data_IF_061444546723
#
_entry.id   IF_061444546723
#
_cell.length_a   1.000
_cell.length_b   1.000
_cell.length_c   1.000
_cell.angle_alpha   90.00
_cell.angle_beta   90.00
_cell.angle_gamma   90.00
#
_symmetry.space_group_name_H-M   'P 1'
#
loop_
_entity.id
_entity.type
_entity.pdbx_description
1 polymer ?
#
# COMPACT_ATOMS: atom_id res chain seq x y z
N UNK A 1 4.98 6.20 1.26
CA UNK A 1 5.73 7.48 1.81
C UNK A 1 6.48 7.14 2.66
N UNK A 2 5.73 6.74 3.36
CA UNK A 2 6.39 6.88 5.53
C UNK A 2 7.53 5.74 5.20
N UNK A 3 7.00 4.62 4.70
CA UNK A 3 7.95 3.43 4.64
C UNK A 3 9.37 3.68 4.38
N UNK A 4 9.97 5.16 3.26
CA UNK A 4 11.03 5.65 2.95
C UNK A 4 11.41 6.79 3.96
N UNK A 5 10.64 7.01 4.84
CA UNK A 5 11.03 8.58 5.31
C UNK A 5 11.25 8.05 6.64
N UNK A 6 11.18 7.00 7.40
CA UNK A 6 11.01 6.95 8.65
C UNK A 6 12.32 5.58 8.60
N UNK A 7 13.17 6.21 9.62
CA UNK A 7 14.55 5.08 9.69
C UNK A 7 14.07 3.63 10.03
N UNK A 8 12.96 3.32 10.77
CA UNK A 8 12.98 2.03 11.07
C UNK A 8 12.65 1.30 9.91
N UNK A 9 11.71 1.81 9.50
CA UNK A 9 11.04 1.10 7.97
C UNK A 9 11.65 1.07 7.01
N UNK A 10 12.73 2.40 6.63
CA UNK A 10 13.37 2.30 5.48
C UNK A 10 14.37 0.98 5.38
N UNK A 11 15.48 0.81 6.85
CA UNK A 11 16.18 -0.02 7.45
C UNK A 11 14.87 -1.67 6.51
N UNK A 12 14.04 -1.82 6.81
CA UNK A 12 13.46 -2.90 6.32
C UNK A 12 12.70 -2.72 5.50
N UNK A 13 12.44 -2.26 4.30
CA UNK A 13 12.61 -1.96 2.89
C UNK A 13 13.76 -2.35 2.28
N UNK A 14 14.74 -1.33 2.38
CA UNK A 14 16.36 -1.69 1.87
C UNK A 14 16.98 -2.54 2.63
N UNK A 15 16.65 -3.65 3.50
CA UNK A 15 17.36 -4.53 4.27
C UNK A 15 17.36 -5.45 2.63
N UNK A 16 18.90 -5.30 2.05
CA UNK A 16 19.59 -6.39 1.05
C UNK A 16 20.81 -6.58 1.46
N UNK A 17 21.22 -7.47 2.42
CA UNK A 17 22.86 -7.16 2.61
C UNK A 17 23.15 -8.30 2.69
N UNK A 18 23.98 -9.18 1.73
CA UNK A 18 25.72 -9.34 1.62
C UNK A 18 25.74 -10.11 3.08
N UNK A 19 25.85 -10.82 3.08
CA UNK A 19 26.83 -12.48 4.23
C UNK A 19 26.47 -13.95 3.69
N UNK A 20 26.45 -14.88 4.67
CA UNK A 20 25.70 -16.16 5.14
C UNK A 20 24.30 -16.20 5.87
N UNK A 21 23.87 -15.05 6.49
CA UNK A 21 23.04 -14.85 7.46
C UNK A 21 21.53 -14.60 6.59
N UNK A 22 21.56 -15.08 5.33
CA UNK A 22 20.38 -15.20 4.78
C UNK A 22 18.96 -16.07 5.01
N UNK A 23 18.19 -15.01 5.71
CA UNK A 23 16.96 -15.70 6.25
C UNK A 23 16.08 -14.95 4.99
N UNK A 24 16.26 -15.60 3.74
CA UNK A 24 15.73 -15.42 2.15
C UNK A 24 13.90 -14.87 2.72
N UNK A 25 13.56 -15.56 4.02
CA UNK A 25 12.24 -15.04 4.93
C UNK A 25 11.84 -13.40 4.64
N UNK A 26 12.58 -13.05 5.34
CA UNK A 26 12.50 -11.81 5.96
C UNK A 26 12.32 -10.82 4.93
N UNK A 27 13.49 -10.51 4.30
CA UNK A 27 13.23 -9.77 2.67
C UNK A 27 12.28 -9.59 1.64
N UNK A 28 11.91 -10.69 1.58
CA UNK A 28 10.20 -10.90 0.90
C UNK A 28 9.61 -10.50 1.73
N UNK A 29 8.90 -10.64 2.91
CA UNK A 29 7.95 -10.70 3.96
C UNK A 29 8.11 -9.33 4.00
N UNK A 30 8.77 -8.05 4.03
CA UNK A 30 8.35 -7.21 4.37
C UNK A 30 7.62 -5.56 3.38
N UNK A 31 8.35 -6.10 2.12
CA UNK A 31 7.96 -5.86 0.88
C UNK A 31 6.40 -6.24 0.49
N UNK A 32 6.66 -7.51 0.95
CA UNK A 32 5.22 -8.34 0.68
C UNK A 32 4.12 -7.30 1.38
N UNK A 33 4.53 -7.60 2.64
CA UNK A 33 3.98 -6.80 3.64
C UNK A 33 3.39 -5.00 3.64
N UNK A 34 4.12 -4.52 2.93
CA UNK A 34 3.91 -3.32 3.00
C UNK A 34 2.86 -2.83 1.35
N UNK A 35 2.95 -3.98 0.27
CA UNK A 35 1.82 -3.79 -0.37
C UNK A 35 0.64 -4.34 -0.29
N UNK A 36 0.70 -6.17 0.92
CA UNK A 36 -0.32 -5.88 1.50
C UNK A 36 -1.04 -5.14 2.20
N UNK A 37 -0.53 -4.45 3.32
CA UNK A 37 -1.26 -3.53 4.31
C UNK A 37 -1.76 -2.46 3.25
N UNK A 38 -1.11 -1.83 2.34
CA UNK A 38 -1.88 -0.85 1.50
C UNK A 38 -3.17 -1.31 0.73
N UNK A 39 -2.70 -2.43 0.06
CA UNK A 39 -4.23 -3.40 -0.17
C UNK A 39 -5.41 -3.20 1.19
N UNK A 40 -4.97 -4.15 1.98
CA UNK A 40 -5.56 -3.75 2.77
C UNK A 40 -6.23 -2.66 3.89
N UNK A 41 -5.47 -1.71 3.53
CA UNK A 41 -6.22 -0.22 4.09
C UNK A 41 -7.21 -0.07 2.90
N UNK A 42 -7.08 -0.13 1.89
CA UNK A 42 -8.01 0.00 0.87
C UNK A 42 -9.21 -0.62 1.09
N UNK A 43 -8.67 -1.94 1.22
CA UNK A 43 -10.09 -2.73 1.68
C UNK A 43 -11.07 -2.55 2.59
N UNK A 44 -10.29 -2.20 3.90
CA UNK A 44 -10.77 -1.69 4.81
C UNK A 44 -11.96 -0.94 4.38
N UNK A 45 -11.19 0.69 4.30
CA UNK A 45 -11.87 2.16 4.26
C UNK A 45 -13.25 1.61 3.10
N UNK A 46 -13.07 1.50 2.23
CA UNK A 46 -14.40 0.97 1.05
C UNK A 46 -14.95 -0.19 1.71
N UNK A 47 -14.43 -1.36 1.81
CA UNK A 47 -15.67 -1.92 2.54
C UNK A 47 -16.42 -1.69 3.91
N UNK A 48 -16.04 -0.08 4.72
CA UNK A 48 -16.23 -0.13 5.47
C UNK A 48 -17.30 1.16 5.08
N UNK A 49 -17.20 1.59 4.12
CA UNK A 49 -17.83 3.09 3.79
C UNK A 49 -19.02 2.08 2.71
N UNK A 50 -18.74 0.94 1.90
CA UNK A 50 -19.57 0.63 0.68
C UNK A 50 -19.81 -0.95 1.46
N UNK A 51 -20.70 -0.92 2.39
CA UNK A 51 -20.67 -2.56 2.52
C UNK A 51 -20.84 -3.95 1.22
N UNK A 52 -21.60 -3.09 0.54
CA UNK A 52 -22.14 -3.97 -1.07
C UNK A 52 -20.28 -4.27 -1.63
N UNK A 53 -19.76 -3.53 -1.51
CA UNK A 53 -18.03 -3.95 -2.23
C UNK A 53 -17.47 -5.19 -1.51
N UNK A 54 -18.41 -5.54 -0.03
CA UNK A 54 -17.59 -6.57 0.64
C UNK A 54 -17.37 -8.12 0.23
N UNK A 55 -16.32 -8.21 -0.17
CA UNK A 55 -16.24 -9.47 -0.85
C UNK A 55 -15.87 -9.54 -2.37
N UNK A 56 -16.27 -8.35 -2.94
CA UNK A 56 -15.44 -7.92 -4.27
C UNK A 56 -14.69 -6.46 -4.54
N UNK A 57 -13.47 -6.65 -3.69
CA UNK A 57 -12.38 -6.13 -3.71
C UNK A 57 -11.12 -6.75 -3.56
N UNK A 58 -10.58 -6.77 -4.94
CA UNK A 58 -9.37 -7.80 -4.77
C UNK A 58 -8.40 -7.01 -5.46
N UNK A 59 -7.35 -7.38 -5.25
CA UNK A 59 -5.21 -6.92 -5.42
C UNK A 59 -5.16 -7.68 -6.09
N UNK A 60 -3.35 -7.64 -6.14
CA UNK A 60 -2.19 -8.18 -6.48
C UNK A 60 -1.97 -9.57 -5.56
N UNK A 61 -2.11 -9.03 -4.41
CA UNK A 61 -1.40 -9.82 -2.97
C UNK A 61 -2.28 -10.45 -2.38
N UNK A 62 -1.59 -11.22 -1.61
CA UNK A 62 -2.59 -12.16 -0.45
C UNK A 62 -2.08 -11.63 0.65
N UNK A 63 -3.19 -11.68 1.34
CA UNK A 63 -3.01 -11.13 3.03
C UNK A 63 -2.59 -12.53 3.87
N UNK A 64 -2.16 -13.28 3.18
CA UNK A 64 -1.73 -14.61 4.06
C UNK A 64 -0.51 -14.72 4.46
N UNK A 65 -0.04 -14.66 5.58
CA UNK A 65 1.42 -14.66 5.52
C UNK A 65 1.90 -16.07 6.88
N UNK A 66 2.96 -15.68 7.21
CA UNK A 66 3.55 -17.20 7.80
C UNK A 66 4.00 -16.78 8.91
N UNK A 67 3.67 -17.15 10.19
CA UNK A 67 4.10 -16.33 11.80
C UNK A 67 5.98 -17.49 11.90
N UNK A 68 6.37 -17.13 13.12
CA UNK A 68 7.88 -18.06 13.07
C UNK A 68 7.73 -19.20 13.30
N UNK A 69 6.42 -19.32 13.65
CA UNK A 69 5.96 -21.19 14.07
C UNK A 69 5.55 -22.13 12.94
N UNK A 70 5.39 -21.58 11.79
CA UNK A 70 4.90 -21.96 10.49
C UNK A 70 3.50 -21.52 10.53
N UNK A 71 2.76 -21.21 11.60
CA UNK A 71 1.42 -20.67 11.46
C UNK A 71 0.71 -19.72 10.44
N UNK A 72 -0.39 -19.90 9.94
CA UNK A 72 -0.44 -18.66 8.71
C UNK A 72 -1.63 -18.00 9.78
N UNK A 73 -1.03 -16.34 9.42
CA UNK A 73 -1.27 -14.76 9.63
C UNK A 73 -1.98 -14.05 8.81
N UNK A 74 -3.27 -13.85 8.99
CA UNK A 74 -4.03 -13.29 7.89
C UNK A 74 -3.79 -11.98 8.56
N UNK A 75 -2.76 -10.95 7.55
CA UNK A 75 -3.04 -9.84 7.72
C UNK A 75 -3.98 -8.71 7.34
N UNK A 76 -4.57 -7.55 8.17
CA UNK A 76 -5.98 -7.16 8.07
C UNK A 76 -5.72 -5.91 8.76
N UNK A 77 -6.38 -4.57 8.23
CA UNK A 77 -6.62 -3.32 9.36
C UNK A 77 -7.39 -3.98 10.73
N UNK A 78 -6.90 -3.69 12.00
CA UNK A 78 -7.75 -3.87 12.64
C UNK A 78 -8.38 -3.22 13.04
N UNK A 79 -9.41 -3.29 13.97
CA UNK A 79 -10.55 -1.98 14.87
C UNK A 79 -9.95 -0.80 15.33
N UNK A 80 -8.42 -0.86 15.97
CA UNK A 80 -7.52 -0.34 16.92
C UNK A 80 -6.27 -0.39 16.45
N UNK A 81 -5.17 0.74 16.20
CA UNK A 81 -4.09 0.72 16.03
C UNK A 81 -3.09 -0.58 17.03
N UNK A 82 -3.34 -1.05 18.14
CA UNK A 82 -3.04 -1.58 18.99
C UNK A 82 -3.34 -3.53 17.86
N UNK A 83 -4.64 -3.66 17.46
CA UNK A 83 -5.02 -4.62 17.32
C UNK A 83 -3.90 -4.90 15.81
N UNK A 84 -3.97 -3.84 15.47
CA UNK A 84 -3.38 -4.08 13.62
C UNK A 84 -1.21 -4.08 14.14
N UNK A 85 -0.92 -3.62 15.55
CA UNK A 85 0.12 -3.87 15.96
C UNK A 85 0.67 -5.11 16.16
N UNK A 86 -0.38 -5.84 16.94
CA UNK A 86 -0.40 -7.19 16.99
C UNK A 86 -0.42 -8.25 15.83
N UNK A 87 -1.00 -8.00 15.29
CA UNK A 87 -0.87 -8.55 13.37
C UNK A 87 0.67 -8.76 13.03
N UNK A 88 0.58 -7.36 12.76
CA UNK A 88 2.40 -7.17 12.50
C UNK A 88 3.45 -7.34 12.83
N UNK A 89 3.20 -7.80 14.18
CA UNK A 89 3.99 -8.51 14.94
C UNK A 89 4.03 -10.03 15.15
N UNK A 90 3.29 -10.21 14.74
CA UNK A 90 3.28 -11.78 14.49
C UNK A 90 4.03 -12.48 13.25
N UNK A 91 4.04 -11.22 12.23
CA UNK A 91 5.20 -11.66 11.25
C UNK A 91 6.22 -11.14 10.99
N UNK A 92 6.50 -9.30 11.58
CA UNK A 92 7.46 -9.40 11.74
C UNK A 92 8.44 -9.17 12.48
N UNK A 93 8.28 -9.98 13.45
CA UNK A 93 8.70 -10.05 14.96
C UNK A 93 8.91 -9.17 16.36
N UNK A 94 9.31 -9.79 17.51
CA UNK A 94 8.83 -8.36 18.60
C UNK A 94 9.65 -7.51 18.54
N UNK A 95 10.88 -7.79 17.76
CA UNK A 95 11.99 -7.00 18.04
C UNK A 95 11.45 -5.39 16.76
N UNK A 96 10.49 -5.83 15.79
CA UNK A 96 10.04 -5.20 15.41
C UNK A 96 9.02 -3.99 15.84
N UNK A 97 8.66 -4.04 17.06
CA UNK A 97 7.82 -3.00 17.64
C UNK A 97 7.70 -1.97 17.25
N UNK A 98 8.65 -0.97 16.89
CA UNK A 98 8.35 0.13 15.90
C UNK A 98 8.05 0.52 15.17
N UNK A 99 8.53 -0.29 14.25
CA UNK A 99 8.52 -0.62 12.70
C UNK A 99 6.56 -0.56 12.84
N UNK A 100 6.24 -1.73 13.20
CA UNK A 100 4.53 -2.29 13.71
C UNK A 100 3.86 -0.91 13.98
N UNK A 101 4.13 -0.37 15.06
CA UNK A 101 3.53 1.10 15.70
C UNK A 101 3.46 1.90 14.18
N UNK A 102 4.53 2.52 13.74
CA UNK A 102 4.66 3.11 12.60
C UNK A 102 3.98 2.71 11.61
N UNK A 103 3.92 2.10 11.28
CA UNK A 103 2.90 1.47 9.93
C UNK A 103 1.24 1.10 10.52
N UNK A 104 0.92 0.80 11.73
CA UNK A 104 -0.21 1.10 12.46
C UNK A 104 -1.08 2.55 12.72
N UNK A 105 -0.02 3.38 12.72
CA UNK A 105 -0.13 4.28 12.84
C UNK A 105 -0.88 5.00 11.45
N UNK A 106 0.36 4.61 10.78
CA UNK A 106 -0.40 5.31 8.96
C UNK A 106 -1.58 4.83 8.80
N UNK A 107 -1.90 3.32 8.64
CA UNK A 107 -3.32 3.13 8.13
C UNK A 107 -4.39 3.35 9.34
N UNK A 108 -4.40 3.58 10.40
CA UNK A 108 -5.24 4.35 11.09
C UNK A 108 -5.29 6.02 11.03
N UNK A 109 -4.56 5.86 10.23
CA UNK A 109 -4.21 8.07 10.41
C UNK A 109 -5.96 8.24 8.86
N UNK A 110 -6.53 9.25 9.95
CA UNK A 110 -7.66 9.69 9.23
C UNK A 110 -7.01 10.79 7.96
N UNK A 111 -7.84 10.24 6.77
CA UNK A 111 -7.24 11.55 5.61
C UNK A 111 -8.06 11.90 5.28
N UNK A 112 -9.00 13.41 4.65
CA UNK A 112 -9.99 13.83 4.18
C UNK A 112 -9.50 14.10 3.24
N UNK A 113 -9.53 13.74 1.97
CA UNK A 113 -9.78 14.54 0.92
C UNK A 113 -10.67 15.15 0.23
N UNK A 114 -9.89 16.78 0.12
CA UNK A 114 -10.97 17.67 0.19
C UNK A 114 -10.76 18.33 -1.69
N UNK A 115 -11.68 17.60 -2.47
CA UNK A 115 -12.24 17.98 -4.09
C UNK A 115 -13.33 18.32 -3.95
N UNK A 116 -13.67 19.81 -3.99
CA UNK A 116 -14.89 20.12 -4.21
C UNK A 116 -15.53 19.88 -5.52
N UNK A 117 -14.43 19.98 -6.58
CA UNK A 117 -15.21 19.84 -8.15
C UNK A 117 -15.56 18.23 -8.24
N UNK A 118 -15.11 17.02 -7.73
CA UNK A 118 -15.65 15.89 -7.07
C UNK A 118 -16.95 15.63 -6.85
N UNK A 119 -16.92 16.72 -5.77
CA UNK A 119 -18.83 16.16 -4.75
C UNK A 119 -19.70 16.96 -5.72
N UNK A 120 -19.54 17.47 -6.65
CA UNK A 120 -20.83 17.65 -7.50
C UNK A 120 -21.08 16.37 -8.73
N UNK A 121 -20.21 15.47 -8.93
CA UNK A 121 -20.26 14.67 -9.77
C UNK A 121 -20.94 13.33 -9.10
N UNK A 122 -22.75 12.59 -9.81
CA UNK A 122 -22.93 11.74 -9.77
C UNK A 122 -22.09 10.67 -10.51
N UNK A 123 -22.07 9.71 -10.05
CA UNK A 123 -21.24 8.55 -11.01
C UNK A 123 -21.68 7.62 -12.01
N UNK A 124 -23.19 7.63 -11.78
CA UNK A 124 -23.99 7.15 -12.47
C UNK A 124 -24.05 5.81 -12.10
N UNK A 125 -23.31 5.45 -11.17
CA UNK A 125 -23.18 3.48 -10.63
C UNK A 125 -23.35 3.36 -9.28
N UNK A 126 -23.88 1.84 -9.54
CA UNK A 126 -24.02 1.61 -7.66
C UNK A 126 -23.19 0.61 -7.09
N UNK A 127 -22.57 1.00 -6.06
CA UNK A 127 -21.40 0.53 -5.40
C UNK A 127 -21.87 -1.55 -5.58
N UNK A 128 -22.75 -1.87 -5.44
CA UNK A 128 -22.91 -3.24 -5.39
C UNK A 128 -23.29 -4.07 -7.05
N UNK A 129 -23.14 -2.79 -8.22
CA UNK A 129 -22.78 -3.82 -9.27
C UNK A 129 -21.26 -3.60 -9.19
N UNK A 130 -20.21 -3.01 -8.84
CA UNK A 130 -18.64 -2.61 -8.94
C UNK A 130 -18.22 -4.06 -8.14
N UNK A 131 -16.97 -4.50 -8.79
CA UNK A 131 -16.02 -4.68 -8.75
C UNK A 131 -14.44 -4.02 -8.27
N UNK A 132 -13.35 -4.26 -7.38
CA UNK A 132 -12.43 -3.23 -7.50
C UNK A 132 -11.58 -4.08 -7.82
N UNK A 133 -10.05 -3.56 -8.68
CA UNK A 133 -9.38 -4.23 -8.89
C UNK A 133 -7.99 -3.19 -8.16
N UNK A 134 -7.16 -3.75 -7.14
CA UNK A 134 -5.86 -2.99 -6.49
C UNK A 134 -4.32 -3.01 -7.36
N UNK A 135 -3.73 -2.50 -7.45
CA UNK A 135 -2.20 -2.82 -7.21
C UNK A 135 -1.78 -1.43 -6.50
N UNK A 136 -1.09 -2.40 -5.31
CA UNK A 136 -1.12 -1.58 -4.07
C UNK A 136 0.23 -0.11 -4.42
N UNK A 137 1.30 -1.16 -5.16
CA UNK A 137 2.51 -0.64 -5.62
C UNK A 137 3.20 -0.87 -6.37
N UNK A 138 2.80 -0.41 -7.80
CA UNK A 138 2.64 -0.56 -9.26
C UNK A 138 4.34 0.09 -9.65
N UNK A 139 4.89 -0.94 -10.19
CA UNK A 139 6.79 -0.36 -10.29
C UNK A 139 7.22 -0.99 -9.25
N UNK A 140 7.09 -1.77 -8.19
CA UNK A 140 7.86 -2.05 -6.93
C UNK A 140 9.17 -1.99 -7.01
N UNK A 141 9.79 -2.32 -8.33
CA UNK A 141 11.44 -2.54 -8.27
C UNK A 141 11.64 -0.97 -7.85
N UNK A 142 11.26 -0.03 -8.87
CA UNK A 142 11.19 1.52 -8.42
C UNK A 142 10.74 2.37 -7.57
N UNK A 143 10.10 1.61 -6.54
CA UNK A 143 9.76 1.72 -4.75
C UNK A 143 11.22 1.56 -4.02
N UNK A 144 11.38 -0.13 -4.32
CA UNK A 144 12.26 -0.18 -3.33
C UNK A 144 13.66 0.83 -4.38
N UNK A 145 14.12 0.78 -5.34
CA UNK A 145 15.74 1.55 -6.15
C UNK A 145 15.15 2.49 -5.60
N UNK A 146 14.16 3.81 -5.26
CA UNK A 146 14.36 4.19 -4.52
C UNK A 146 15.05 5.64 -4.85
N UNK A 147 15.54 5.52 -6.75
CA UNK A 147 16.14 6.49 -7.29
C UNK A 147 15.11 8.02 -7.36
N UNK A 148 15.46 8.89 -6.82
CA UNK A 148 14.65 10.59 -7.05
C UNK A 148 15.08 11.17 -7.84
N UNK A 149 16.37 11.31 -8.79
CA UNK A 149 16.68 12.26 -9.06
C UNK A 149 16.91 11.76 -10.86
N UNK A 150 15.81 10.92 -11.38
CA UNK A 150 15.82 10.66 -12.46
C UNK A 150 15.29 11.86 -13.87
N UNK A 151 16.06 12.30 -14.08
CA UNK A 151 15.56 13.54 -15.42
C UNK A 151 14.17 12.84 -15.98
N UNK A 152 13.22 13.62 -16.81
CA UNK A 152 12.03 13.35 -18.15
C UNK A 152 12.81 13.45 -18.90
N UNK A 153 12.45 12.30 -19.54
CA UNK A 153 13.18 12.45 -21.23
C UNK A 153 11.55 12.93 -22.30
N UNK A 154 11.47 13.95 -22.89
CA UNK A 154 10.75 14.68 -23.10
C UNK A 154 9.40 14.75 -22.32
N UNK A 155 9.32 14.79 -20.93
CA UNK A 155 8.42 15.01 -20.11
C UNK A 155 7.67 13.91 -19.72
N UNK A 156 8.67 12.50 -19.49
CA UNK A 156 8.11 11.38 -19.70
C UNK A 156 9.40 11.13 -18.19
N UNK A 157 9.32 9.88 -17.22
CA UNK A 157 10.30 9.66 -16.43
C UNK A 157 10.47 8.27 -17.02
N UNK A 158 11.60 8.02 -17.55
CA UNK A 158 11.98 6.30 -17.83
C UNK A 158 12.10 5.97 -17.18
N UNK A 159 11.76 6.21 -15.49
CA UNK A 159 12.13 5.22 -13.88
C UNK A 159 12.24 6.36 -13.17
N UNK A 160 12.47 5.52 -11.55
CA UNK A 160 12.68 6.34 -10.33
C UNK A 160 11.31 6.16 -9.43
N UNK A 161 11.44 6.87 -8.54
CA UNK A 161 10.14 7.07 -7.38
C UNK A 161 8.99 7.63 -8.19
N UNK A 162 9.11 8.05 -9.07
CA UNK A 162 7.83 8.77 -9.57
C UNK A 162 7.65 7.65 -10.57
N UNK A 163 7.60 6.76 -11.13
CA UNK A 163 7.20 5.36 -11.54
C UNK A 163 6.38 4.26 -11.32
N UNK A 164 6.99 4.73 -9.34
CA UNK A 164 5.81 3.96 -8.56
C UNK A 164 4.53 4.42 -8.21
N UNK A 165 3.60 3.74 -8.73
CA UNK A 165 2.33 4.47 -8.27
C UNK A 165 1.66 3.55 -7.52
N UNK A 166 -0.12 4.20 -6.98
CA UNK A 166 -1.22 3.27 -6.30
C UNK A 166 -2.13 3.26 -7.62
N UNK A 167 -2.63 2.19 -8.06
CA UNK A 167 -3.78 2.31 -9.30
C UNK A 167 -4.85 1.07 -8.09
N UNK A 168 -6.28 2.23 -8.38
CA UNK A 168 -7.57 1.62 -7.83
C UNK A 168 -8.33 1.74 -8.99
N UNK A 169 -9.33 0.22 -9.58
CA UNK A 169 -9.65 0.21 -10.84
C UNK A 169 -11.52 -0.23 -10.22
N UNK A 170 -12.03 0.24 -10.55
CA UNK A 170 -13.67 0.26 -10.73
C UNK A 170 -13.73 -0.65 -11.96
N UNK A 171 -15.11 -1.85 -11.78
CA UNK A 171 -14.75 -2.13 -13.05
C UNK A 171 -16.75 -2.73 -12.71
N UNK A 172 -17.40 -2.50 -14.20
CA UNK A 172 -18.98 -3.38 -13.86
C UNK A 172 -18.89 -5.34 -13.63
N UNK A 173 -19.22 -5.49 -13.00
CA UNK A 173 -19.48 -6.89 -12.22
C UNK A 173 -20.01 -7.95 -13.62
N UNK A 174 -20.54 -7.39 -14.53
CA UNK A 174 -21.56 -8.39 -15.14
C UNK A 174 -20.96 -8.38 -16.38
N UNK A 175 -20.58 -7.29 -16.95
CA UNK A 175 -19.75 -6.70 -18.24
C UNK A 175 -18.08 -7.08 -18.05
N UNK A 176 -17.50 -6.94 -17.03
CA UNK A 176 -16.07 -6.72 -17.07
C UNK A 176 -15.39 -5.31 -17.11
N UNK A 177 -16.50 -4.45 -17.85
CA UNK A 177 -15.79 -3.09 -18.54
C UNK A 177 -15.48 -2.51 -17.57
N UNK A 178 -14.05 -1.58 -17.45
CA UNK A 178 -13.80 -0.81 -16.40
C UNK A 178 -14.53 0.57 -16.52
N UNK A 179 -14.62 1.20 -15.20
CA UNK A 179 -15.80 2.07 -14.96
C UNK A 179 -15.29 3.38 -14.57
N UNK A 180 -14.51 2.98 -13.19
CA UNK A 180 -13.74 4.41 -12.67
C UNK A 180 -12.09 3.36 -12.29
N UNK A 181 -11.12 4.70 -12.46
CA UNK A 181 -10.16 4.49 -12.21
C UNK A 181 -9.15 5.93 -11.55
N UNK A 182 -8.31 5.31 -10.32
CA UNK A 182 -7.85 6.20 -9.50
C UNK A 182 -5.87 5.97 -9.40
N UNK A 183 -5.48 6.85 -10.13
CA UNK A 183 -4.27 6.47 -10.20
C UNK A 183 -3.26 7.98 -9.15
N UNK A 184 -2.79 7.12 -7.91
CA UNK A 184 -1.74 8.37 -7.34
C UNK A 184 -0.86 8.33 -7.31
N UNK A 185 0.20 8.85 -7.64
CA UNK A 185 1.66 9.14 -8.04
C UNK A 185 2.23 9.80 -6.72
N UNK A 186 2.76 8.77 -5.43
CA UNK A 186 3.18 9.28 -4.26
C UNK A 186 4.48 10.00 -4.10
N UNK A 187 5.19 10.14 -5.43
CA UNK A 187 6.36 10.42 -5.38
C UNK A 187 6.37 11.70 -6.57
N UNK A 188 5.54 11.85 -7.09
CA UNK A 188 5.52 13.06 -8.25
C UNK A 188 6.07 14.46 -7.76
N UNK A 189 5.57 15.13 -6.88
CA UNK A 189 6.24 16.01 -6.02
C UNK A 189 7.04 16.21 -4.60
N UNK A 190 8.13 17.01 -5.10
CA UNK A 190 9.02 16.83 -3.58
C UNK A 190 8.42 18.57 -2.76
N UNK A 191 8.04 18.35 -1.48
CA UNK A 191 7.96 19.73 -0.31
C UNK A 191 9.28 20.82 -1.10
N UNK A 192 9.09 22.00 -1.53
CA UNK A 192 10.18 22.89 -1.83
C UNK A 192 10.72 22.95 -1.06
N UNK A 193 10.38 23.03 0.50
CA UNK A 193 11.35 23.61 1.62
C UNK A 193 12.23 22.42 2.60
N UNK A 194 11.79 21.11 2.70
CA UNK A 194 12.33 20.01 3.40
C UNK A 194 12.98 19.48 2.13
N UNK A 195 12.61 19.42 0.34
CA UNK A 195 13.22 18.64 -0.20
C UNK A 195 12.51 16.86 0.01
N UNK A 196 11.89 16.51 0.63
CA UNK A 196 11.52 15.43 0.67
C UNK A 196 9.98 14.93 0.32
N UNK A 197 9.65 13.89 -0.58
CA UNK A 197 8.47 13.09 -0.96
C UNK A 197 7.35 13.04 0.38
#
# INVERSE_FOLDING_TARGET
>A
RRCRAEEPLFRLLVAEKAGPERNARFERDFKTLADVLIQELIKHDLGTQFPELRGHIHGEESNEFRDAEGGTVTIRVGATPADTVALLLAVLGPEQARAAELLAEAVHREVTPGDTELAAIEPGVSPGELGIWIDPIDSTNEFIGGREDVAAIDGVAPGGLSSALVLVGAFDRRSGVPVLGVINEPFFQRDPHTRRY
#
